data_IF_672854156311
#
_entry.id   IF_672854156311
#
_cell.length_a   1.000
_cell.length_b   1.000
_cell.length_c   1.000
_cell.angle_alpha   90.00
_cell.angle_beta   90.00
_cell.angle_gamma   90.00
#
_symmetry.space_group_name_H-M   'P 1'
#
loop_
_entity.id
_entity.type
_entity.pdbx_description
1 polymer ?
#
# COMPACT_ATOMS: atom_id res chain seq x y z
N UNK A 1 -0.49 -8.28 -10.28
CA UNK A 1 -1.21 -7.66 -8.40
C UNK A 1 -0.96 -6.50 -9.22
N UNK A 2 -1.50 -5.62 -7.74
CA UNK A 2 -1.42 -4.10 -7.48
C UNK A 2 -0.70 -3.66 -6.22
N UNK A 3 0.27 -2.86 -7.03
CA UNK A 3 1.09 -2.16 -5.69
C UNK A 3 0.65 -0.10 -5.49
N UNK A 4 0.81 -0.14 -4.34
CA UNK A 4 -0.02 1.05 -3.59
C UNK A 4 0.94 1.79 -3.31
N UNK A 5 1.63 2.57 -3.82
CA UNK A 5 2.60 3.63 -3.02
C UNK A 5 1.77 4.87 -2.63
N UNK A 6 1.86 5.05 -1.25
CA UNK A 6 1.28 6.11 -0.59
C UNK A 6 2.28 7.29 0.14
N UNK A 7 1.57 8.17 -0.24
CA UNK A 7 2.56 9.25 0.75
C UNK A 7 1.48 10.43 1.74
N UNK A 8 2.02 10.02 2.88
CA UNK A 8 1.47 10.99 3.79
C UNK A 8 2.62 11.30 4.90
N UNK A 9 1.99 12.39 5.83
CA UNK A 9 2.99 13.07 6.44
C UNK A 9 1.96 14.42 6.98
N UNK A 10 2.72 15.84 7.51
CA UNK A 10 2.49 16.63 7.91
C UNK A 10 1.71 18.08 6.21
N UNK A 11 0.68 18.64 6.62
CA UNK A 11 0.22 19.95 5.78
C UNK A 11 1.14 20.62 5.64
N UNK A 12 0.97 20.88 4.03
CA UNK A 12 2.04 21.96 3.54
C UNK A 12 3.26 21.36 3.63
N UNK A 13 3.62 20.23 3.28
CA UNK A 13 5.39 19.90 3.80
C UNK A 13 5.54 18.98 2.34
N UNK A 14 4.87 19.68 1.30
CA UNK A 14 5.71 19.16 -0.14
C UNK A 14 5.30 17.60 -0.54
N UNK A 15 4.21 16.81 -0.30
CA UNK A 15 3.53 15.49 -0.36
C UNK A 15 3.59 15.29 -1.80
N UNK A 16 2.33 16.30 -2.66
CA UNK A 16 1.99 16.14 -3.98
C UNK A 16 3.14 16.72 -5.39
N UNK A 17 3.98 17.43 -4.68
CA UNK A 17 5.33 17.59 -5.08
C UNK A 17 6.01 16.23 -5.49
N UNK A 18 6.57 16.08 -4.48
CA UNK A 18 7.52 14.43 -4.11
C UNK A 18 6.69 13.50 -5.03
N UNK A 19 5.20 13.21 -5.10
CA UNK A 19 4.51 12.11 -5.94
C UNK A 19 4.85 12.68 -7.20
N UNK A 20 4.56 13.36 -7.77
CA UNK A 20 4.73 14.30 -9.25
C UNK A 20 6.10 13.25 -9.48
N UNK A 21 7.33 13.42 -8.30
CA UNK A 21 8.96 12.84 -9.38
C UNK A 21 8.14 11.43 -9.72
N UNK A 22 7.74 10.48 -8.61
CA UNK A 22 7.90 9.06 -8.83
C UNK A 22 6.55 9.16 -10.21
N UNK A 23 5.79 9.51 -10.39
CA UNK A 23 4.88 9.58 -11.54
C UNK A 23 5.18 9.82 -12.94
N UNK A 24 6.27 11.02 -13.02
CA UNK A 24 7.07 11.20 -13.98
C UNK A 24 8.13 9.89 -13.90
N UNK A 25 8.67 9.28 -12.94
CA UNK A 25 9.39 7.99 -13.19
C UNK A 25 9.06 6.51 -13.92
N UNK A 26 7.51 6.72 -13.32
CA UNK A 26 6.37 5.26 -13.98
C UNK A 26 6.73 5.59 -15.00
N UNK A 27 5.85 6.59 -15.60
CA UNK A 27 5.58 7.14 -16.44
C UNK A 27 6.85 6.73 -17.92
N UNK A 28 7.84 7.38 -17.65
CA UNK A 28 9.04 7.16 -18.12
C UNK A 28 9.59 5.22 -18.20
N UNK A 29 9.49 4.96 -17.19
CA UNK A 29 9.72 3.50 -17.08
C UNK A 29 8.86 2.54 -17.84
N UNK A 30 7.50 2.56 -17.84
CA UNK A 30 6.42 2.17 -18.36
C UNK A 30 6.38 2.28 -20.01
N UNK A 31 6.97 3.63 -20.36
CA UNK A 31 7.49 3.91 -21.98
C UNK A 31 8.49 3.41 -22.46
N UNK A 32 9.82 3.38 -21.51
CA UNK A 32 11.03 2.48 -21.78
C UNK A 32 10.94 1.04 -22.08
N UNK A 33 9.67 0.72 -21.13
CA UNK A 33 9.60 -1.23 -21.44
C UNK A 33 8.81 -1.64 -22.33
N UNK A 34 8.07 -0.71 -22.98
CA UNK A 34 6.88 -0.68 -24.26
C UNK A 34 7.72 -0.22 -25.11
N UNK A 35 9.10 0.24 -25.45
CA UNK A 35 9.84 0.69 -26.46
C UNK A 35 10.68 -0.15 -26.78
N UNK A 36 11.06 -0.47 -25.47
CA UNK A 36 12.92 -0.86 -25.78
C UNK A 36 13.77 -0.24 -24.89
N UNK A 37 13.90 1.28 -25.11
CA UNK A 37 15.01 2.18 -24.61
C UNK A 37 15.18 2.32 -23.57
N UNK A 38 16.24 2.74 -22.91
CA UNK A 38 16.76 3.12 -21.89
C UNK A 38 16.03 3.78 -21.04
N UNK A 39 15.55 4.10 -19.57
CA UNK A 39 14.86 4.96 -18.94
C UNK A 39 15.89 6.29 -19.05
N UNK A 40 15.23 7.67 -19.49
CA UNK A 40 15.51 8.85 -19.09
C UNK A 40 14.35 9.42 -18.69
N UNK A 41 14.66 10.25 -17.85
CA UNK A 41 13.67 11.07 -16.64
C UNK A 41 14.20 12.31 -16.33
N UNK A 42 13.39 12.87 -16.14
CA UNK A 42 14.26 14.05 -14.97
C UNK A 42 15.44 15.16 -15.54
N UNK A 43 14.68 15.40 -16.83
CA UNK A 43 16.05 16.02 -17.32
C UNK A 43 15.54 17.66 -17.32
N UNK A 44 16.51 18.76 -17.79
CA UNK A 44 16.30 20.31 -17.46
C UNK A 44 15.09 20.65 -18.54
N UNK A 45 14.45 19.93 -19.48
CA UNK A 45 13.37 20.57 -19.72
C UNK A 45 12.18 19.98 -19.36
N UNK A 46 12.54 18.88 -18.34
CA UNK A 46 11.25 17.98 -18.29
C UNK A 46 10.24 19.45 -17.06
N UNK A 47 8.93 19.53 -17.19
CA UNK A 47 8.30 20.04 -15.87
C UNK A 47 7.66 19.21 -15.31
N UNK A 48 7.52 18.87 -13.88
CA UNK A 48 6.90 18.01 -13.23
C UNK A 48 5.51 18.17 -12.99
N UNK A 49 4.78 17.16 -13.67
CA UNK A 49 3.58 17.80 -13.24
C UNK A 49 2.28 16.34 -13.13
N UNK A 50 1.36 16.66 -13.13
CA UNK A 50 0.56 15.23 -12.02
C UNK A 50 -0.75 15.84 -10.83
N UNK A 51 -0.64 15.48 -9.61
CA UNK A 51 -1.35 15.60 -8.35
C UNK A 51 -1.01 17.24 -8.33
N UNK A 52 -1.93 17.73 -8.10
CA UNK A 52 -2.16 19.29 -7.63
C UNK A 52 -1.65 19.73 -6.81
N UNK A 53 -0.88 20.64 -6.84
CA UNK A 53 -0.31 21.42 -5.75
C UNK A 53 -0.33 22.74 -5.96
N UNK A 54 -0.55 23.82 -4.73
CA UNK A 54 -0.60 25.35 -5.16
C UNK A 54 0.19 25.57 -3.78
N UNK A 55 0.39 26.85 -3.71
CA UNK A 55 0.63 28.24 -2.53
C UNK A 55 -0.31 27.97 -2.19
N UNK A 56 -0.53 28.53 -0.78
CA UNK A 56 -1.71 28.97 0.11
C UNK A 56 -1.20 28.33 0.94
N UNK A 57 -2.52 28.96 1.98
CA UNK A 57 -2.65 28.75 3.77
C UNK A 57 -4.24 27.68 3.57
N UNK A 58 -4.96 28.19 2.65
CA UNK A 58 -6.13 27.01 2.40
C UNK A 58 -5.55 25.85 1.88
N UNK A 59 -6.71 24.92 2.06
CA UNK A 59 -6.07 23.29 1.75
C UNK A 59 -6.27 23.14 0.22
N UNK A 60 -5.94 21.97 -0.02
CA UNK A 60 -5.91 21.22 -1.21
C UNK A 60 -6.33 20.06 -1.83
N UNK A 61 -5.81 19.10 -0.89
CA UNK A 61 -6.13 17.66 -1.05
C UNK A 61 -6.91 17.69 0.48
N UNK A 62 -8.09 17.06 -0.07
CA UNK A 62 -9.14 16.27 1.31
C UNK A 62 -9.41 15.11 1.76
N UNK A 63 -9.15 14.44 2.52
CA UNK A 63 -9.54 13.28 2.19
C UNK A 63 -8.16 12.16 1.75
N UNK A 64 -7.99 11.02 0.79
CA UNK A 64 -7.06 10.23 0.21
C UNK A 64 -7.25 10.93 -1.53
N UNK A 65 -6.62 10.64 -2.23
CA UNK A 65 -6.45 11.33 -3.75
C UNK A 65 -5.61 10.15 -4.23
N UNK A 66 -6.26 9.22 -5.08
CA UNK A 66 -5.52 8.08 -6.08
C UNK A 66 -5.03 8.43 -7.57
N UNK A 67 -3.70 8.54 -7.75
CA UNK A 67 -3.95 8.80 -9.64
C UNK A 67 -5.35 8.46 -10.35
N UNK A 68 -5.49 8.56 -11.54
CA UNK A 68 -6.75 7.95 -12.12
C UNK A 68 -6.56 6.82 -12.84
N UNK A 69 -5.22 6.82 -13.18
CA UNK A 69 -4.78 5.71 -14.14
C UNK A 69 -3.64 4.69 -13.48
N UNK A 70 -4.16 3.44 -13.23
CA UNK A 70 -3.20 2.33 -12.90
C UNK A 70 -1.84 2.19 -13.85
N UNK A 71 -0.40 2.86 -13.34
CA UNK A 71 0.61 2.35 -14.45
C UNK A 71 0.92 0.89 -14.31
N UNK A 72 1.13 0.53 -15.49
CA UNK A 72 1.53 -0.60 -15.97
C UNK A 72 2.82 -1.11 -16.08
N UNK A 73 4.11 -1.58 -15.01
CA UNK A 73 5.22 -2.13 -14.75
C UNK A 73 5.41 -3.57 -14.94
N UNK A 74 6.30 -3.70 -16.12
CA UNK A 74 5.97 -5.51 -15.66
C UNK A 74 7.98 -5.11 -14.68
N UNK A 75 7.48 -5.99 -13.60
CA UNK A 75 8.82 -6.50 -12.48
C UNK A 75 9.93 -7.12 -13.02
N UNK A 76 10.80 -7.52 -11.96
CA UNK A 76 11.81 -8.74 -13.13
C UNK A 76 11.31 -9.89 -12.77
N UNK A 77 10.15 -10.46 -11.99
CA UNK A 77 9.85 -11.87 -12.10
C UNK A 77 9.50 -12.05 -13.92
N UNK A 78 8.94 -11.33 -14.55
CA UNK A 78 8.12 -11.27 -15.88
C UNK A 78 6.51 -10.52 -15.49
N UNK A 79 6.50 -10.08 -14.12
CA UNK A 79 4.68 -10.25 -14.18
C UNK A 79 4.47 -8.86 -14.15
N UNK A 80 3.22 -9.06 -14.55
CA UNK A 80 2.95 -7.22 -15.17
C UNK A 80 2.08 -6.47 -13.58
N UNK A 81 2.65 -5.48 -12.55
CA UNK A 81 2.05 -4.96 -11.45
C UNK A 81 1.40 -3.64 -12.13
N UNK A 82 0.30 -3.57 -11.52
CA UNK A 82 -0.33 -2.27 -11.41
C UNK A 82 -0.12 -1.37 -10.59
N UNK A 83 0.91 -0.18 -11.02
CA UNK A 83 0.99 0.87 -9.63
C UNK A 83 0.17 1.40 -9.71
N UNK A 84 -0.46 2.16 -8.21
CA UNK A 84 -1.19 3.22 -7.80
C UNK A 84 -0.61 4.03 -7.26
N UNK A 85 -0.01 5.02 -7.62
CA UNK A 85 -0.24 6.39 -6.04
C UNK A 85 -1.05 6.91 -5.52
N UNK A 86 -1.21 7.28 -4.22
CA UNK A 86 -2.02 7.45 -3.30
C UNK A 86 -1.03 9.08 -2.53
N UNK A 87 -2.18 9.90 -2.43
CA UNK A 87 -1.65 11.30 -2.03
C UNK A 87 -2.69 11.49 -0.98
N UNK A 88 -2.33 11.34 0.49
CA UNK A 88 -2.62 11.69 1.46
C UNK A 88 -3.70 12.90 1.76
N UNK A 89 -4.45 13.64 2.57
CA UNK A 89 -4.32 14.37 3.23
C UNK A 89 -3.16 14.72 4.38
N UNK A 90 -2.78 16.31 4.46
CA UNK A 90 -1.55 16.26 5.21
C UNK A 90 -2.22 16.44 6.91
N UNK A 91 -2.01 15.43 7.72
CA UNK A 91 -2.42 15.84 8.74
C UNK A 91 -2.25 17.32 9.86
N UNK A 92 -2.80 17.59 11.09
CA UNK A 92 -3.04 18.87 11.56
C UNK A 92 -2.68 20.08 10.95
N UNK A 93 -4.09 20.08 10.27
CA UNK A 93 -4.53 21.85 9.78
C UNK A 93 -5.33 21.69 10.38
N UNK A 94 -5.70 22.99 10.30
CA UNK A 94 -6.44 24.10 11.69
C UNK A 94 -8.13 23.78 11.21
N UNK A 95 -8.50 22.96 10.16
CA UNK A 95 -9.80 22.29 10.08
C UNK A 95 -10.35 20.60 10.33
N UNK A 96 -9.97 20.17 10.11
CA UNK A 96 -9.60 18.83 10.46
C UNK A 96 -9.54 18.09 11.87
N UNK A 97 -9.82 17.06 12.52
CA UNK A 97 -9.68 16.85 13.92
C UNK A 97 -8.74 15.80 13.83
N UNK A 98 -8.09 15.97 15.12
CA UNK A 98 -6.75 14.62 14.84
C UNK A 98 -7.21 12.91 14.54
N UNK A 99 -8.32 12.81 15.17
CA UNK A 99 -9.28 11.85 14.87
C UNK A 99 -9.11 11.74 13.13
N UNK A 100 -9.61 12.39 12.36
CA UNK A 100 -9.93 12.53 10.85
C UNK A 100 -8.50 12.01 10.53
N UNK A 101 -7.56 12.71 10.75
CA UNK A 101 -6.24 12.89 10.50
C UNK A 101 -5.31 11.19 10.56
N UNK A 102 -5.69 10.84 11.70
CA UNK A 102 -5.73 9.80 12.38
C UNK A 102 -6.14 8.24 11.48
N UNK A 103 -7.57 8.65 11.01
CA UNK A 103 -7.72 7.61 10.36
C UNK A 103 -7.71 7.49 8.86
N UNK A 104 -7.61 8.00 8.50
CA UNK A 104 -6.48 8.59 6.85
C UNK A 104 -6.00 8.10 6.41
N UNK A 105 -4.46 8.73 7.55
CA UNK A 105 -3.66 8.26 7.60
C UNK A 105 -2.98 6.70 7.52
N UNK A 106 -3.99 6.00 8.99
CA UNK A 106 -3.97 4.62 9.29
C UNK A 106 -4.58 3.52 7.71
N UNK A 107 -5.94 3.99 7.52
CA UNK A 107 -6.28 3.71 6.45
C UNK A 107 -4.83 3.63 5.47
N UNK A 108 -4.51 4.83 4.58
CA UNK A 108 -3.46 5.10 3.88
C UNK A 108 -2.02 3.86 4.39
N UNK A 109 -1.91 3.83 5.19
CA UNK A 109 -1.29 2.56 5.97
C UNK A 109 -1.35 1.42 5.15
N UNK A 110 -2.38 0.89 5.88
CA UNK A 110 -2.86 -0.10 5.74
C UNK A 110 -3.61 -0.80 4.57
N UNK A 111 -3.66 0.07 3.50
CA UNK A 111 -4.27 -0.19 2.09
C UNK A 111 -2.94 0.12 1.17
N UNK A 112 -1.67 0.99 1.60
CA UNK A 112 -0.15 0.48 1.11
C UNK A 112 0.49 -0.50 1.21
N UNK A 113 1.62 -0.73 -0.15
CA UNK A 113 2.51 -1.77 -0.06
C UNK A 113 3.96 -0.73 0.51
N UNK A 114 3.84 0.12 -0.30
CA UNK A 114 4.77 1.07 0.44
C UNK A 114 4.60 2.40 0.61
N UNK A 115 4.31 2.83 2.28
CA UNK A 115 3.81 3.98 2.91
C UNK A 115 5.29 4.89 3.23
N UNK A 116 5.15 6.00 2.49
CA UNK A 116 6.34 7.20 2.81
C UNK A 116 6.11 8.32 3.58
N UNK A 117 6.59 8.24 5.01
CA UNK A 117 6.53 9.27 5.90
C UNK A 117 6.91 10.82 5.45
N UNK A 118 6.35 11.72 5.02
CA UNK A 118 6.76 12.60 4.53
C UNK A 118 7.24 13.78 5.45
N UNK A 119 8.39 13.98 6.64
CA UNK A 119 8.96 14.89 7.60
C UNK A 119 9.64 15.80 6.88
N UNK A 120 9.65 17.22 7.69
CA UNK A 120 10.64 17.93 7.59
C UNK A 120 11.55 18.13 8.47
N UNK A 121 12.83 19.03 8.39
CA UNK A 121 14.03 18.83 9.32
C UNK A 121 14.70 17.76 9.81
N UNK A 122 13.93 16.87 10.52
CA UNK A 122 14.15 15.91 11.33
C UNK A 122 13.03 14.99 11.71
N UNK A 123 13.40 13.46 12.66
CA UNK A 123 12.15 13.01 12.57
C UNK A 123 12.25 12.91 14.28
N UNK A 124 11.16 13.76 14.69
CA UNK A 124 11.16 14.09 15.74
C UNK A 124 10.00 13.40 17.20
N UNK A 125 9.70 12.66 18.03
CA UNK A 125 9.29 11.79 18.75
C UNK A 125 7.75 12.42 18.55
N UNK A 126 7.08 13.37 17.87
CA UNK A 126 5.56 13.61 17.53
C UNK A 126 5.44 12.73 16.08
N UNK A 127 6.25 13.05 15.58
CA UNK A 127 6.23 12.01 14.44
C UNK A 127 6.24 10.53 14.51
N UNK A 128 6.91 9.79 15.90
CA UNK A 128 7.19 8.61 15.73
C UNK A 128 5.94 7.76 16.82
N UNK A 129 5.76 8.90 17.78
CA UNK A 129 4.11 8.87 18.15
C UNK A 129 2.77 8.36 17.51
N UNK A 130 2.46 9.85 16.37
CA UNK A 130 1.58 9.57 15.41
C UNK A 130 1.66 8.10 14.84
N UNK A 131 2.98 8.15 14.36
CA UNK A 131 2.98 6.27 13.70
C UNK A 131 2.85 5.36 14.80
N UNK A 132 3.27 5.30 15.77
CA UNK A 132 2.36 3.86 16.90
C UNK A 132 1.48 3.84 17.08
N UNK A 133 0.71 5.49 17.00
CA UNK A 133 -0.85 4.58 17.20
C UNK A 133 -1.55 4.62 16.38
N UNK A 134 -1.40 4.62 15.41
CA UNK A 134 -1.64 4.35 13.81
C UNK A 134 -1.41 2.75 13.59
N UNK A 135 -0.27 2.24 14.30
CA UNK A 135 0.01 0.55 13.89
C UNK A 135 -0.46 0.50 14.97
N UNK A 136 -0.91 0.31 16.24
CA UNK A 136 -1.77 -0.06 17.64
C UNK A 136 -3.03 -0.69 16.79
N UNK A 137 -3.52 0.58 15.68
CA UNK A 137 -4.81 0.09 15.17
C UNK A 137 -4.84 -0.64 14.27
N UNK A 138 -3.76 -0.70 13.52
CA UNK A 138 -3.18 -1.81 12.72
C UNK A 138 -3.26 -3.44 13.33
N UNK A 139 -2.58 -2.99 14.16
CA UNK A 139 -2.10 -4.62 14.99
C UNK A 139 -3.52 -5.23 15.82
N UNK A 140 -4.12 -4.32 16.44
CA UNK A 140 -5.26 -4.80 16.66
C UNK A 140 -6.32 -5.39 16.11
N UNK A 141 -6.42 -4.89 14.87
CA UNK A 141 -6.98 -5.78 13.37
C UNK A 141 -6.75 -6.69 13.10
N UNK A 142 -5.05 -7.01 13.27
CA UNK A 142 -4.50 -7.90 13.01
C UNK A 142 -4.48 -9.40 13.80
N UNK A 143 -4.37 -9.15 15.30
CA UNK A 143 -4.21 -9.75 16.37
C UNK A 143 -5.61 -10.73 16.57
N UNK A 144 -6.68 -9.90 16.30
CA UNK A 144 -8.23 -11.17 15.84
C UNK A 144 -8.40 -11.88 15.22
N UNK A 145 -7.22 -11.79 13.79
CA UNK A 145 -6.99 -12.98 13.25
C UNK A 145 -6.07 -13.43 13.16
N UNK A 146 -5.31 -13.80 14.69
CA UNK A 146 -4.34 -15.02 14.60
C UNK A 146 -3.41 -15.16 13.46
N UNK A 147 -2.86 -14.30 12.94
CA UNK A 147 -1.31 -13.97 11.96
C UNK A 147 -0.27 -14.31 12.44
N UNK A 148 0.59 -14.94 11.79
CA UNK A 148 1.62 -14.49 12.16
C UNK A 148 2.71 -13.76 11.24
N UNK A 149 3.71 -13.31 11.65
CA UNK A 149 4.56 -11.91 10.92
C UNK A 149 3.65 -10.39 10.88
N UNK A 150 4.61 -9.34 10.23
CA UNK A 150 4.28 -8.11 10.66
C UNK A 150 3.37 -7.53 9.80
N UNK A 151 2.71 -6.38 10.47
CA UNK A 151 1.08 -6.10 9.71
C UNK A 151 1.21 -5.11 8.59
N UNK A 152 2.58 -4.37 8.24
CA UNK A 152 2.65 -3.83 7.37
C UNK A 152 3.95 -3.96 6.36
N UNK A 153 3.66 -3.99 5.18
CA UNK A 153 4.99 -4.32 4.03
C UNK A 153 6.39 -3.11 4.44
N UNK A 154 6.22 -1.69 3.80
CA UNK A 154 7.21 -0.90 3.63
C UNK A 154 7.01 0.29 4.34
N UNK A 155 7.56 0.65 4.81
CA UNK A 155 7.70 2.18 5.74
C UNK A 155 8.91 2.53 5.29
N UNK A 156 9.36 4.42 4.32
CA UNK A 156 9.92 5.10 4.29
C UNK A 156 10.12 6.53 4.75
N UNK A 157 10.54 6.50 5.72
CA UNK A 157 10.82 7.97 6.05
C UNK A 157 11.82 8.78 5.16
N UNK A 158 11.03 9.81 4.80
CA UNK A 158 11.56 10.92 3.80
C UNK A 158 11.58 12.07 4.84
N UNK A 159 13.02 12.05 4.67
CA UNK A 159 13.01 13.96 6.00
C UNK A 159 13.55 14.76 4.41
N UNK A 160 12.98 15.43 4.54
CA UNK A 160 13.17 16.64 3.65
C UNK A 160 13.93 17.91 4.33
N UNK A 161 14.34 18.78 3.52
CA UNK A 161 15.40 19.76 4.09
C UNK A 161 16.18 19.48 5.28
N UNK A 162 16.93 18.43 5.33
CA UNK A 162 17.75 18.20 5.98
C UNK A 162 18.76 18.61 6.26
N UNK A 163 19.29 18.89 7.87
CA UNK A 163 20.56 20.23 7.82
C UNK A 163 21.67 19.94 8.02
N UNK A 164 21.72 18.46 8.42
CA UNK A 164 23.24 17.98 9.17
C UNK A 164 24.15 17.02 8.13
N UNK A 165 24.17 17.05 6.96
CA UNK A 165 24.67 16.37 5.55
C UNK A 165 26.25 15.80 6.08
N UNK A 166 26.84 16.76 6.52
CA UNK A 166 28.50 16.37 7.24
C UNK A 166 28.07 15.03 8.60
N UNK A 167 27.37 15.47 9.10
CA UNK A 167 26.84 13.81 9.68
C UNK A 167 26.46 12.47 9.32
N UNK A 168 25.28 13.05 8.60
CA UNK A 168 24.70 12.03 7.80
C UNK A 168 24.34 12.84 6.46
N UNK A 169 25.07 12.24 5.25
CA UNK A 169 25.17 12.01 4.62
C UNK A 169 23.65 11.83 3.24
N UNK A 170 23.41 12.87 2.68
CA UNK A 170 21.68 12.76 2.08
C UNK A 170 21.76 11.17 1.26
N UNK A 171 20.22 11.10 1.00
CA UNK A 171 20.15 9.66 0.77
C UNK A 171 19.67 8.88 1.12
N UNK A 172 19.61 7.61 0.76
CA UNK A 172 19.64 6.41 1.59
C UNK A 172 20.31 5.67 2.60
N UNK A 173 22.37 6.00 2.44
CA UNK A 173 23.11 5.63 3.70
C UNK A 173 22.75 6.03 4.56
N UNK A 174 23.08 7.82 4.42
CA UNK A 174 23.43 8.71 5.30
C UNK A 174 21.50 8.45 5.86
N UNK A 175 20.51 8.44 5.74
CA UNK A 175 19.16 8.16 6.29
C UNK A 175 19.03 6.70 7.13
N UNK A 176 19.71 5.85 6.76
CA UNK A 176 19.43 4.78 8.16
C UNK A 176 20.76 3.84 9.00
N UNK A 177 21.63 5.38 8.40
CA UNK A 177 22.05 5.36 9.78
C UNK A 177 21.59 6.74 11.21
N UNK A 178 21.10 7.21 10.20
CA UNK A 178 20.21 8.26 11.11
C UNK A 178 18.91 8.23 12.01
N UNK A 179 18.64 6.98 10.88
CA UNK A 179 17.16 6.14 11.35
C UNK A 179 17.44 5.32 12.60
N UNK A 180 18.59 4.51 12.43
CA UNK A 180 19.11 3.38 13.56
C UNK A 180 19.35 4.74 14.92
N UNK A 181 20.17 5.65 14.86
CA UNK A 181 20.31 6.48 15.81
C UNK A 181 18.90 6.82 16.28
N UNK A 182 17.89 7.52 15.85
CA UNK A 182 16.48 7.86 15.96
C UNK A 182 15.51 6.75 17.32
N UNK A 183 16.34 5.35 16.27
CA UNK A 183 15.12 4.39 16.89
C UNK A 183 16.10 3.63 18.16
N UNK A 184 17.37 4.29 18.42
CA UNK A 184 18.41 3.61 19.15
C UNK A 184 17.47 3.81 20.80
N UNK A 185 17.40 2.60 21.38
CA UNK A 185 16.88 2.80 22.73
C UNK A 185 18.11 2.47 24.17
N UNK A 186 17.92 3.48 25.74
CA UNK A 186 19.50 2.82 26.20
C UNK A 186 18.02 3.41 27.72
N UNK A 187 18.83 2.14 28.73
CA UNK A 187 18.91 2.18 29.96
C UNK A 187 18.92 3.81 30.52
N UNK A 188 17.19 3.98 30.82
CA UNK A 188 16.97 5.18 31.58
C UNK A 188 15.60 6.15 30.54
N UNK A 189 15.91 5.67 29.42
CA UNK A 189 14.97 6.49 28.97
C UNK A 189 13.59 6.06 29.25
N UNK A 190 12.28 6.63 28.86
CA UNK A 190 10.80 6.70 29.43
C UNK A 190 10.05 5.16 28.54
N UNK A 191 9.96 4.84 29.21
CA UNK A 191 9.10 3.15 29.10
C UNK A 191 7.97 3.12 27.47
N UNK A 192 7.65 4.78 27.34
CA UNK A 192 6.61 4.61 26.34
C UNK A 192 7.56 5.16 25.45
N UNK A 193 8.95 5.94 25.71
CA UNK A 193 9.64 5.68 23.97
C UNK A 193 10.11 4.44 23.73
N UNK A 194 10.23 3.93 24.23
CA UNK A 194 11.04 1.99 24.21
C UNK A 194 10.04 1.76 23.25
N UNK A 195 9.02 1.89 23.82
CA UNK A 195 8.15 0.66 23.23
C UNK A 195 7.51 1.26 21.88
N UNK A 196 7.46 2.69 21.81
CA UNK A 196 6.96 3.29 20.41
C UNK A 196 7.99 2.87 19.61
N UNK A 197 9.40 2.80 19.80
CA UNK A 197 10.36 2.30 18.86
C UNK A 197 10.28 1.04 18.81
N UNK A 198 10.42 0.28 19.61
CA UNK A 198 10.13 -1.40 19.62
C UNK A 198 8.50 -1.77 18.63
N UNK A 199 7.54 -1.06 18.86
CA UNK A 199 6.42 -1.14 17.99
C UNK A 199 6.50 -0.92 16.44
N UNK A 200 7.46 0.31 15.76
CA UNK A 200 7.59 0.54 14.80
C UNK A 200 8.58 -0.59 14.34
N UNK A 201 9.36 -0.58 15.05
CA UNK A 201 10.48 -2.00 14.62
C UNK A 201 9.97 -3.35 14.35
N UNK A 202 9.15 -3.39 15.07
CA UNK A 202 8.43 -4.69 14.73
C UNK A 202 6.88 -5.17 14.02
N UNK A 203 6.39 -3.63 13.39
CA UNK A 203 5.58 -3.45 12.50
C UNK A 203 5.19 -3.58 11.07
N UNK A 204 6.65 -3.50 10.68
CA UNK A 204 6.88 -3.28 9.61
C UNK A 204 7.73 -3.90 8.77
N UNK A 205 7.80 -4.86 7.71
CA UNK A 205 9.17 -5.86 7.32
C UNK A 205 10.18 -4.97 6.88
N UNK A 206 9.90 -4.07 6.23
CA UNK A 206 11.02 -3.30 5.41
C UNK A 206 10.65 -1.82 6.32
N UNK A 207 11.97 -1.14 6.86
CA UNK A 207 11.99 0.24 7.27
C UNK A 207 12.93 0.97 6.53
N UNK A 208 12.76 2.24 5.77
CA UNK A 208 14.09 2.79 5.10
C UNK A 208 14.02 4.62 5.34
N UNK A 209 14.95 4.94 5.13
CA UNK A 209 14.78 6.33 5.83
C UNK A 209 15.73 7.02 4.67
N UNK A 210 15.56 8.42 3.81
CA UNK A 210 15.50 8.72 2.99
C UNK A 210 15.94 10.32 3.44
N UNK A 211 17.08 11.00 3.29
CA UNK A 211 17.15 12.32 3.71
C UNK A 211 17.30 13.25 2.67
N UNK A 212 16.54 14.43 2.07
CA UNK A 212 16.62 15.19 0.88
C UNK A 212 17.40 16.39 1.30
N UNK A 213 17.84 17.41 0.47
CA UNK A 213 17.95 17.94 0.61
C UNK A 213 17.35 19.10 0.31
N UNK A 214 16.95 20.56 0.87
CA UNK A 214 16.55 21.79 0.13
C UNK A 214 16.17 21.67 -0.95
N UNK A 215 14.79 21.85 -1.70
CA UNK A 215 14.80 22.04 -2.81
C UNK A 215 15.01 22.90 -3.95
N UNK A 216 15.44 24.29 -3.39
CA UNK A 216 16.21 25.49 -3.41
C UNK A 216 14.82 26.85 -3.63
N UNK A 217 15.32 27.68 -3.68
CA UNK A 217 14.70 28.84 -2.88
C UNK A 217 13.24 29.16 -4.07
N UNK A 218 13.53 29.38 -5.50
CA UNK A 218 12.62 28.94 -6.75
C UNK A 218 11.03 28.31 -5.86
N UNK A 219 11.80 27.40 -5.84
CA UNK A 219 10.80 25.79 -5.53
C UNK A 219 10.01 26.15 -3.86
N UNK A 220 10.57 26.72 -3.39
CA UNK A 220 10.00 27.16 -1.92
C UNK A 220 8.91 28.35 -1.59
N UNK A 221 9.61 28.98 -2.63
CA UNK A 221 8.90 30.62 -2.90
C UNK A 221 7.19 30.30 -3.34
N UNK A 222 7.29 29.19 -4.24
CA UNK A 222 6.16 28.75 -4.63
C UNK A 222 5.22 29.96 -5.80
N UNK A 223 5.72 30.73 -6.32
CA UNK A 223 4.31 32.03 -6.64
C UNK A 223 4.78 32.41 -8.18
N UNK A 224 5.94 31.81 -8.74
CA UNK A 224 6.46 31.70 -9.72
C UNK A 224 6.97 29.87 -10.50
N UNK A 225 7.74 29.06 -9.52
CA UNK A 225 7.38 27.97 -9.67
C UNK A 225 6.24 26.95 -10.42
N UNK A 226 6.63 26.05 -11.50
CA UNK A 226 5.75 25.65 -12.63
C UNK A 226 5.90 23.98 -12.53
N UNK A 227 6.63 23.80 -11.54
CA UNK A 227 7.29 21.90 -11.79
C UNK A 227 8.24 22.37 -13.05
N UNK A 228 9.17 23.05 -13.13
CA UNK A 228 10.29 23.29 -14.15
C UNK A 228 11.57 23.02 -13.59
N UNK A 229 12.04 21.54 -14.11
CA UNK A 229 12.90 21.15 -13.50
C UNK A 229 14.31 21.47 -13.24
N UNK A 230 14.24 22.74 -14.42
CA UNK A 230 15.59 23.47 -14.47
C UNK A 230 15.88 24.44 -13.07
N UNK A 231 14.59 24.41 -12.16
CA UNK A 231 14.59 25.91 -11.52
C UNK A 231 14.73 25.19 -10.11
N UNK A 232 15.00 24.18 -9.89
CA UNK A 232 14.98 22.82 -8.67
C UNK A 232 16.78 22.93 -8.27
N UNK A 233 17.46 23.00 -7.02
CA UNK A 233 18.86 22.71 -7.03
C UNK A 233 19.02 20.93 -7.32
N UNK A 234 20.24 21.03 -7.85
CA UNK A 234 20.50 20.07 -8.61
C UNK A 234 21.09 18.68 -7.53
N UNK A 235 21.28 18.93 -6.92
CA UNK A 235 21.57 17.61 -5.08
C UNK A 235 20.55 17.62 -4.91
N UNK A 236 19.17 18.12 -4.99
CA UNK A 236 17.84 17.59 -4.87
C UNK A 236 17.57 16.81 -5.79
N UNK A 237 17.55 17.08 -7.15
CA UNK A 237 17.35 16.33 -8.38
C UNK A 237 18.03 15.05 -8.51
N UNK A 238 19.37 14.86 -8.15
CA UNK A 238 20.20 13.97 -7.78
C UNK A 238 19.58 13.18 -6.77
N UNK A 239 18.89 13.29 -5.52
CA UNK A 239 18.55 12.65 -4.31
C UNK A 239 17.49 12.07 -4.54
N UNK A 240 16.77 12.68 -4.60
CA UNK A 240 15.50 12.46 -5.68
C UNK A 240 15.35 11.52 -6.56
N UNK A 241 16.43 11.57 -7.34
CA UNK A 241 16.13 10.27 -8.89
C UNK A 241 16.44 9.33 -7.97
N UNK A 242 17.77 9.12 -7.50
CA UNK A 242 18.28 7.94 -6.55
C UNK A 242 17.22 7.68 -5.46
N UNK A 243 16.42 8.47 -5.13
CA UNK A 243 15.51 7.98 -4.24
C UNK A 243 13.97 6.95 -5.14
N UNK A 244 13.38 7.45 -6.25
CA UNK A 244 12.53 7.45 -7.45
C UNK A 244 12.62 5.71 -7.72
N UNK A 245 14.23 5.70 -8.15
CA UNK A 245 14.59 4.96 -8.97
C UNK A 245 15.15 3.84 -8.00
N UNK A 246 15.37 3.93 -6.51
CA UNK A 246 15.39 2.33 -6.04
C UNK A 246 14.29 2.38 -5.38
N UNK A 247 13.15 2.72 -4.97
CA UNK A 247 11.79 2.65 -4.51
C UNK A 247 10.66 1.95 -5.24
N UNK A 248 10.75 2.40 -6.36
CA UNK A 248 9.92 1.92 -7.66
C UNK A 248 10.63 1.11 -8.80
N UNK A 249 11.87 1.01 -8.78
CA UNK A 249 12.39 -0.29 -10.14
C UNK A 249 11.62 -1.08 -10.03
N UNK A 250 11.73 -1.80 -11.33
CA UNK A 250 11.20 -3.12 -11.34
C UNK A 250 11.47 -4.20 -10.31
N UNK A 251 12.78 -4.02 -9.38
CA UNK A 251 13.21 -5.57 -8.89
C UNK A 251 12.83 -4.80 -7.44
N UNK A 252 12.35 -3.25 -6.83
CA UNK A 252 12.06 -3.25 -5.95
C UNK A 252 10.12 -2.85 -5.40
N UNK A 253 9.26 -2.73 -6.94
CA UNK A 253 8.46 -2.94 -6.10
C UNK A 253 7.49 -4.41 -6.04
N UNK A 254 7.01 -4.29 -4.69
CA UNK A 254 6.08 -5.39 -3.99
C UNK A 254 4.79 -5.20 -4.28
N UNK A 255 3.96 -6.16 -4.56
CA UNK A 255 2.49 -6.39 -4.53
C UNK A 255 2.00 -6.04 -3.18
N UNK A 256 1.10 -5.70 -3.03
CA UNK A 256 0.30 -5.59 -1.45
C UNK A 256 0.17 -6.87 -1.46
N UNK A 257 0.27 -7.20 0.04
CA UNK A 257 0.24 -8.33 0.19
C UNK A 257 -0.60 -8.13 1.65
N UNK A 258 -1.65 -8.85 1.80
CA UNK A 258 -3.33 -9.27 3.10
C UNK A 258 -3.23 -10.15 3.38
N UNK A 259 -3.11 -11.02 4.26
CA UNK A 259 -3.20 -12.25 4.83
C UNK A 259 -2.18 -13.42 4.02
N UNK A 260 -0.71 -12.36 3.86
CA UNK A 260 0.19 -13.59 3.27
C UNK A 260 -0.01 -13.59 1.71
N UNK A 261 -1.23 -13.19 1.19
CA UNK A 261 -1.96 -13.30 -0.24
C UNK A 261 -1.12 -11.91 -1.36
N UNK A 262 -0.59 -11.76 -2.36
CA UNK A 262 -0.88 -10.66 -3.16
C UNK A 262 -2.56 -10.66 -3.74
N UNK A 263 -2.53 -8.71 -3.42
CA UNK A 263 -3.72 -8.43 -3.79
C UNK A 263 -4.38 -7.95 -4.88
N UNK A 264 -5.03 -8.09 -5.17
CA UNK A 264 -5.30 -7.46 -7.02
C UNK A 264 -6.56 -6.31 -6.79
N UNK A 265 -6.71 -5.22 -8.12
CA UNK A 265 -6.88 -3.98 -7.95
C UNK A 265 -8.51 -3.84 -7.65
N UNK A 266 -9.15 -5.19 -7.91
CA UNK A 266 -10.60 -5.49 -7.92
C UNK A 266 -10.64 -5.70 -6.54
N UNK A 267 -10.10 -6.69 -5.84
CA UNK A 267 -10.14 -6.80 -4.44
C UNK A 267 -9.97 -5.65 -3.33
N UNK A 268 -8.82 -4.64 -4.07
CA UNK A 268 -8.51 -3.86 -2.99
C UNK A 268 -9.87 -2.68 -3.26
N UNK A 269 -10.68 -2.82 -4.28
CA UNK A 269 -11.51 -1.62 -3.85
C UNK A 269 -13.08 -2.24 -3.73
N UNK A 270 -13.07 -3.96 -3.48
CA UNK A 270 -13.97 -4.51 -2.17
C UNK A 270 -13.73 -4.10 -1.36
N UNK A 271 -12.44 -3.78 -0.38
CA UNK A 271 -12.17 -3.45 0.85
C UNK A 271 -12.37 -2.19 0.83
N UNK A 272 -12.50 -1.17 -0.38
CA UNK A 272 -13.10 0.02 0.03
C UNK A 272 -14.79 0.20 0.34
N UNK A 273 -15.34 -0.57 -0.20
CA UNK A 273 -16.72 -0.71 -0.15
C UNK A 273 -17.50 -1.47 1.23
N UNK A 274 -16.95 -2.92 1.48
CA UNK A 274 -17.19 -3.21 2.45
C UNK A 274 -17.20 -1.77 3.54
N UNK A 275 -16.11 -1.04 3.65
CA UNK A 275 -16.34 -0.36 4.80
C UNK A 275 -17.04 1.05 4.48
N UNK A 276 -18.19 1.16 3.26
CA UNK A 276 -18.57 2.20 3.01
C UNK A 276 -20.30 1.95 3.21
N UNK A 277 -20.32 0.78 2.85
CA UNK A 277 -21.62 0.06 3.19
C UNK A 277 -22.13 -0.44 3.89
N UNK A 278 -21.75 -1.00 5.09
CA UNK A 278 -22.40 -0.98 6.81
C UNK A 278 -22.36 -0.08 7.28
N UNK A 279 -23.43 0.77 7.45
CA UNK A 279 -23.77 1.98 8.19
C UNK A 279 -23.97 1.57 9.61
N UNK A 280 -23.45 0.84 10.12
CA UNK A 280 -23.81 0.04 11.61
C UNK A 280 -22.44 -0.09 12.37
N UNK A 281 -22.04 0.50 13.01
CA UNK A 281 -20.77 0.24 14.04
C UNK A 281 -19.42 0.67 13.50
N UNK A 282 -19.05 2.24 13.44
CA UNK A 282 -17.93 2.47 12.89
C UNK A 282 -17.07 2.03 14.20
N UNK A 283 -16.86 0.91 14.52
CA UNK A 283 -15.71 0.01 15.68
C UNK A 283 -14.68 -0.92 14.62
N UNK A 284 -15.35 -1.16 13.43
CA UNK A 284 -14.54 -2.22 12.45
C UNK A 284 -13.46 -1.36 12.08
N UNK A 285 -12.52 -1.75 12.13
CA UNK A 285 -11.15 -0.79 11.82
C UNK A 285 -10.99 -1.12 9.62
N UNK A 286 -10.68 -0.31 9.01
CA UNK A 286 -10.79 -0.66 7.87
C UNK A 286 -10.15 -2.17 7.62
N UNK A 287 -8.90 -2.56 8.15
CA UNK A 287 -8.10 -3.55 7.79
C UNK A 287 -8.93 -5.07 8.17
N UNK A 288 -10.33 -4.52 9.30
CA UNK A 288 -11.06 -5.88 9.65
C UNK A 288 -12.22 -6.00 7.91
N UNK A 289 -12.78 -4.86 7.67
CA UNK A 289 -13.52 -5.05 6.44
C UNK A 289 -12.69 -5.63 5.22
N UNK A 290 -11.57 -5.29 4.72
CA UNK A 290 -10.28 -5.62 3.87
C UNK A 290 -10.20 -7.43 4.29
N UNK A 291 -9.95 -7.89 5.02
CA UNK A 291 -9.35 -8.64 6.24
C UNK A 291 -10.56 -9.45 5.16
N UNK A 292 -11.63 -9.48 5.98
CA UNK A 292 -12.93 -9.82 5.62
C UNK A 292 -13.19 -10.52 4.65
N UNK A 293 -13.06 -9.15 3.83
CA UNK A 293 -13.47 -9.47 2.41
C UNK A 293 -12.42 -10.62 1.52
N UNK A 294 -11.32 -10.92 2.26
CA UNK A 294 -10.38 -11.47 2.02
C UNK A 294 -10.17 -13.06 2.16
N UNK A 295 -11.14 -13.36 3.78
CA UNK A 295 -11.71 -14.20 4.03
C UNK A 295 -12.83 -14.63 3.66
N UNK A 296 -13.31 -14.09 2.79
CA UNK A 296 -14.49 -14.28 2.13
C UNK A 296 -14.44 -15.29 0.52
N UNK A 297 -13.13 -14.33 -0.06
CA UNK A 297 -12.54 -15.41 -0.70
C UNK A 297 -11.96 -16.56 -0.66
N UNK A 298 -10.83 -16.50 0.20
CA UNK A 298 -10.24 -18.08 0.52
C UNK A 298 -11.74 -19.10 0.65
N UNK A 299 -12.12 -18.69 1.26
CA UNK A 299 -13.93 -19.61 1.33
C UNK A 299 -14.89 -19.66 0.67
N UNK A 300 -14.66 -19.15 -0.89
CA UNK A 300 -15.19 -18.94 -1.88
C UNK A 300 -14.48 -20.09 -2.74
N UNK A 301 -13.27 -19.61 -3.05
CA UNK A 301 -11.87 -20.64 -3.47
C UNK A 301 -12.25 -21.83 -3.11
N UNK A 302 -12.14 -21.81 -1.50
CA UNK A 302 -12.23 -23.51 -0.86
C UNK A 302 -13.40 -24.36 -1.11
N UNK A 303 -14.74 -23.26 -1.40
CA UNK A 303 -15.93 -24.32 -1.71
C UNK A 303 -16.10 -24.21 -3.34
N UNK A 304 -15.35 -23.25 -3.97
CA UNK A 304 -14.71 -23.73 -5.61
C UNK A 304 -14.12 -25.14 -5.56
N UNK A 305 -13.01 -25.58 -4.67
CA UNK A 305 -12.30 -26.74 -4.69
C UNK A 305 -12.76 -27.74 -4.43
N UNK A 306 -13.60 -27.73 -3.04
CA UNK A 306 -14.58 -28.63 -2.78
C UNK A 306 -15.48 -29.15 -4.01
N UNK A 307 -15.91 -28.21 -4.01
CA UNK A 307 -17.40 -28.23 -5.60
C UNK A 307 -16.46 -29.28 -6.36
N UNK A 308 -15.09 -28.69 -7.55
CA UNK A 308 -14.55 -28.93 -8.23
C UNK A 308 -13.86 -30.49 -7.74
N UNK A 309 -13.61 -31.14 -6.70
CA UNK A 309 -12.92 -32.05 -6.41
C UNK A 309 -14.13 -33.15 -5.91
N UNK A 310 -15.11 -32.84 -5.72
CA UNK A 310 -16.07 -33.60 -5.41
C UNK A 310 -16.49 -34.17 -7.00
N UNK A 311 -16.95 -33.22 -7.92
CA UNK A 311 -17.31 -33.37 -9.41
C UNK A 311 -16.03 -34.50 -10.23
N UNK A 312 -14.40 -34.49 -9.92
CA UNK A 312 -13.97 -34.84 -10.19
C UNK A 312 -13.95 -36.23 -9.83
N UNK A 313 -14.07 -36.61 -8.16
CA UNK A 313 -13.90 -37.89 -7.63
C UNK A 313 -15.51 -38.50 -8.44
N UNK A 314 -16.63 -38.03 -8.60
CA UNK A 314 -18.26 -38.27 -8.86
C UNK A 314 -17.74 -38.92 -10.54
N UNK A 315 -17.34 -37.89 -11.16
CA UNK A 315 -16.43 -38.63 -12.54
C UNK A 315 -15.75 -39.88 -12.63
N UNK A 316 -15.02 -39.66 -11.67
CA UNK A 316 -13.95 -40.99 -11.83
C UNK A 316 -14.50 -42.33 -11.50
N UNK A 317 -14.88 -41.68 -10.22
CA UNK A 317 -15.98 -43.12 -10.01
C UNK A 317 -17.13 -43.91 -11.00
N UNK A 318 -17.81 -42.97 -11.79
CA UNK A 318 -18.33 -43.04 -12.87
C UNK A 318 -17.58 -43.87 -14.20
N UNK A 319 -16.52 -42.71 -14.32
CA UNK A 319 -15.87 -43.60 -15.58
C UNK A 319 -14.81 -44.76 -15.26
N UNK A 320 -14.85 -45.60 -13.66
CA UNK A 320 -14.18 -46.72 -13.69
C UNK A 320 -14.49 -48.09 -14.39
N UNK A 321 -15.89 -48.39 -14.43
CA UNK A 321 -15.84 -49.05 -15.87
C UNK A 321 -15.18 -48.70 -17.15
N UNK A 322 -14.29 -49.52 -17.77
CA UNK A 322 -13.74 -50.00 -18.60
C UNK A 322 -14.30 -50.08 -20.53
N UNK A 323 -15.73 -49.75 -20.12
CA UNK A 323 -16.41 -50.04 -21.11
C UNK A 323 -16.85 -48.47 -21.94
N UNK A 324 -16.38 -48.44 -23.35
CA UNK A 324 -16.91 -47.14 -24.35
C UNK A 324 -18.23 -46.64 -23.94
N UNK A 325 -18.08 -45.72 -23.35
CA UNK A 325 -19.90 -45.21 -23.05
C UNK A 325 -20.42 -44.60 -24.47
N UNK A 326 -21.74 -44.47 -24.53
CA UNK A 326 -22.55 -43.66 -25.08
C UNK A 326 -22.02 -42.21 -24.76
N UNK A 327 -22.11 -41.34 -25.59
CA UNK A 327 -22.53 -39.60 -25.42
C UNK A 327 -23.74 -39.38 -24.81
N UNK A 328 -24.71 -40.10 -24.76
CA UNK A 328 -25.92 -39.96 -23.63
C UNK A 328 -25.70 -40.45 -22.73
N UNK A 329 -25.33 -41.42 -22.44
CA UNK A 329 -25.03 -41.65 -21.24
C UNK A 329 -23.67 -41.30 -19.81
N UNK A 330 -22.74 -40.81 -20.71
CA UNK A 330 -21.72 -39.68 -20.42
C UNK A 330 -22.57 -38.17 -20.05
N UNK A 331 -23.31 -37.40 -21.21
CA UNK A 331 -23.50 -36.25 -20.36
C UNK A 331 -24.78 -36.73 -19.45
N UNK A 332 -25.60 -37.33 -18.80
CA UNK A 332 -25.98 -37.78 -17.89
C UNK A 332 -24.97 -38.13 -16.70
N UNK A 333 -24.12 -38.74 -16.57
CA UNK A 333 -23.27 -38.76 -15.66
C UNK A 333 -22.50 -37.62 -15.72
N UNK A 334 -22.25 -36.87 -16.50
CA UNK A 334 -21.37 -34.81 -16.29
C UNK A 334 -22.52 -34.40 -15.76
N UNK A 335 -24.27 -34.34 -16.15
CA UNK A 335 -25.21 -33.49 -15.43
C UNK A 335 -25.27 -33.69 -13.83
N UNK A 336 -25.13 -35.54 -13.50
CA UNK A 336 -25.21 -35.60 -12.04
C UNK A 336 -23.97 -35.35 -11.39
N UNK A 337 -22.86 -35.38 -11.69
CA UNK A 337 -21.92 -35.14 -11.31
C UNK A 337 -21.21 -33.58 -11.00
N UNK A 338 -21.92 -33.01 -11.69
CA UNK A 338 -22.28 -31.37 -12.07
C UNK A 338 -23.22 -30.99 -10.60
N UNK A 339 -24.34 -31.60 -11.03
CA UNK A 339 -25.61 -31.06 -9.58
C UNK A 339 -25.05 -31.59 -8.01
N UNK A 340 -23.69 -32.79 -8.36
CA UNK A 340 -23.42 -32.84 -6.95
C UNK A 340 -22.86 -32.06 -6.30
N UNK A 341 -21.88 -31.23 -7.28
CA UNK A 341 -20.70 -30.44 -7.00
C UNK A 341 -21.46 -29.11 -6.47
N UNK A 342 -22.07 -28.53 -7.09
CA UNK A 342 -23.38 -27.56 -6.76
C UNK A 342 -24.05 -27.81 -5.84
N UNK A 343 -24.60 -28.62 -5.26
CA UNK A 343 -25.30 -28.96 -3.62
C UNK A 343 -23.92 -28.66 -2.82
N UNK A 344 -22.49 -29.23 -3.01
CA UNK A 344 -21.67 -28.97 -2.19
C UNK A 344 -21.10 -27.18 -2.09
N UNK A 345 -21.30 -27.10 -3.64
CA UNK A 345 -20.90 -25.08 -3.31
C UNK A 345 -21.89 -24.83 -2.21
N UNK A 346 -23.01 -24.76 -2.45
CA UNK A 346 -24.41 -24.18 -1.94
C UNK A 346 -24.47 -24.65 -0.28
N UNK A 347 -23.46 -26.04 0.20
CA UNK A 347 -23.75 -25.77 1.49
C UNK A 347 -22.99 -25.12 2.36
N UNK A 348 -21.96 -25.08 1.63
CA UNK A 348 -20.98 -24.04 2.43
C UNK A 348 -21.17 -22.67 2.42
N UNK A 349 -21.90 -22.33 1.51
CA UNK A 349 -22.67 -20.94 0.87
C UNK A 349 -23.78 -20.59 2.43
N UNK A 350 -24.56 -21.49 2.44
CA UNK A 350 -25.69 -21.88 2.96
C UNK A 350 -25.75 -21.76 4.62
N UNK A 351 -24.42 -22.53 5.27
CA UNK A 351 -23.68 -22.37 6.91
C UNK A 351 -23.00 -21.28 6.94
N UNK A 352 -23.64 -20.32 6.23
CA UNK A 352 -22.66 -18.84 6.39
C UNK A 352 -24.09 -17.93 6.94
N UNK A 353 -24.72 -18.14 6.05
CA UNK A 353 -26.09 -17.09 7.02
C UNK A 353 -26.84 -17.41 7.90
N UNK A 354 -26.18 -18.45 8.15
CA UNK A 354 -26.44 -19.02 10.07
C UNK A 354 -25.34 -18.66 10.65
N UNK A 355 -24.12 -18.50 10.49
CA UNK A 355 -23.04 -18.27 11.27
C UNK A 355 -23.19 -16.82 11.42
N UNK A 356 -23.23 -15.97 10.77
CA UNK A 356 -23.53 -14.36 10.43
C UNK A 356 -24.59 -13.94 11.71
N UNK A 357 -25.84 -14.78 11.68
CA UNK A 357 -26.86 -14.55 12.34
C UNK A 357 -27.00 -14.76 14.07
N UNK A 358 -25.40 -15.78 14.04
CA UNK A 358 -25.03 -15.83 15.40
C UNK A 358 -24.20 -15.36 15.83
N UNK A 359 -23.47 -14.37 15.47
CA UNK A 359 -22.37 -13.62 15.92
C UNK A 359 -20.82 -14.36 16.09
N UNK A 360 -21.00 -15.43 15.72
CA UNK A 360 -19.70 -16.48 15.91
C UNK A 360 -18.28 -16.02 14.76
N UNK A 361 -19.05 -14.97 13.69
CA UNK A 361 -18.12 -14.53 12.87
C UNK A 361 -18.12 -13.11 12.28
#
# INVERSE_FOLDING_TARGET
QVVIVSVAGAFRKGKSFLLNFFLEYLYALNSSQQNGTPVKWLDDNTQVQGFHWRSGASRDTEGIWMWGEPILIKAASGEKLAVVLMDTQGAFDSQSTYQQCTTIFTLSTIVSSLQIYNVVDAIQEDALQNLTLFVKYGQMAMEQMKQFGTPFQTLCYCVRDFKAPQEYPFGNEGGQKYMEDVLNTYAGQPDELRLTRDLLSKSFSNLLCYLLPYPGMKVAERRSFKGDVRDIRSEFREEVRKMAESLLSPTALQPKIINGKPVTCKKLIECFKVNYSDGESASDSPLFACSLASLTDERSNEAIDDAKTVYCTEMDKAMKQRSLLSEKKLLKRHTRSEAAAMIAYDRLEKRETKLRKFGFI
#
